data_IF_305322963251
#
_entry.id   IF_305322963251
#
_cell.length_a   1.000
_cell.length_b   1.000
_cell.length_c   1.000
_cell.angle_alpha   90.00
_cell.angle_beta   90.00
_cell.angle_gamma   90.00
#
_symmetry.space_group_name_H-M   'P 1'
#
loop_
_entity.id
_entity.type
_entity.pdbx_description
1 polymer ?
#
# COMPACT_ATOMS: atom_id res chain seq x y z
N UNK A 1 26.68 4.61 12.71
CA UNK A 1 27.32 4.13 11.25
C UNK A 1 25.96 3.89 9.94
N UNK A 2 25.89 4.01 8.87
CA UNK A 2 25.29 3.46 7.69
C UNK A 2 24.38 2.13 8.56
N UNK A 3 23.03 2.34 8.68
CA UNK A 3 22.23 0.63 8.49
C UNK A 3 22.28 -0.28 7.47
N UNK A 4 23.09 -1.04 7.14
CA UNK A 4 23.48 -1.85 5.97
C UNK A 4 22.53 -3.21 6.90
N UNK A 5 21.77 -3.66 5.81
CA UNK A 5 20.67 -4.51 6.07
C UNK A 5 22.21 -5.69 5.07
N UNK A 6 21.34 -6.86 5.81
CA UNK A 6 21.91 -8.15 5.48
C UNK A 6 20.82 -9.17 5.17
N UNK A 7 21.46 -10.21 3.76
CA UNK A 7 20.00 -11.01 3.25
C UNK A 7 21.17 -12.36 2.94
N UNK A 8 20.15 -13.61 3.39
CA UNK A 8 20.45 -14.75 3.36
C UNK A 8 19.14 -15.25 2.72
N UNK A 9 19.44 -16.18 1.59
CA UNK A 9 18.59 -17.03 0.73
C UNK A 9 18.51 -18.35 1.87
N UNK A 10 17.77 -19.32 2.17
CA UNK A 10 17.82 -20.40 2.79
C UNK A 10 17.36 -21.67 1.95
N UNK A 11 17.79 -22.80 2.00
CA UNK A 11 17.33 -23.73 1.09
C UNK A 11 15.65 -24.13 1.14
N UNK A 12 15.35 -23.89 0.43
CA UNK A 12 14.11 -23.56 -0.85
C UNK A 12 13.36 -22.33 -1.06
N UNK A 13 14.50 -21.66 -0.83
CA UNK A 13 14.16 -19.85 -1.92
C UNK A 13 13.48 -19.16 -0.53
N UNK A 14 13.34 -19.51 0.56
CA UNK A 14 13.34 -18.47 1.32
C UNK A 14 14.19 -17.03 1.92
N UNK A 15 13.99 -15.73 1.73
CA UNK A 15 14.92 -14.79 1.76
C UNK A 15 14.77 -14.53 3.56
N UNK A 16 16.02 -14.42 3.96
CA UNK A 16 16.13 -13.84 5.19
C UNK A 16 16.48 -12.35 5.06
N UNK A 17 16.07 -11.20 5.88
CA UNK A 17 16.69 -9.71 5.87
C UNK A 17 16.76 -9.45 6.90
N UNK A 18 18.00 -8.92 7.63
CA UNK A 18 18.37 -8.29 8.97
C UNK A 18 18.60 -7.30 8.59
N UNK A 19 18.08 -6.29 9.58
CA UNK A 19 18.86 -4.85 9.82
C UNK A 19 19.12 -4.30 11.09
N UNK A 20 20.45 -4.89 11.55
CA UNK A 20 20.82 -4.57 13.23
C UNK A 20 20.60 -3.34 13.11
N UNK A 21 20.14 -2.77 14.69
CA UNK A 21 19.95 -1.49 15.19
C UNK A 21 20.09 -1.57 16.63
N UNK A 22 21.46 -2.00 17.28
CA UNK A 22 22.12 -2.08 18.08
C UNK A 22 21.92 -1.11 19.49
N UNK A 23 21.42 -0.16 19.11
CA UNK A 23 20.45 1.13 20.29
C UNK A 23 19.06 0.54 20.49
N UNK A 24 18.40 -0.42 20.25
CA UNK A 24 16.80 -1.03 19.56
C UNK A 24 17.19 -1.60 21.10
N UNK A 25 16.08 -1.59 22.27
CA UNK A 25 15.60 -2.48 23.09
C UNK A 25 14.44 -3.47 22.53
N UNK A 26 14.43 -3.40 21.41
CA UNK A 26 13.07 -3.94 21.08
C UNK A 26 13.43 -4.58 19.25
N UNK A 27 12.94 -5.67 18.77
CA UNK A 27 12.86 -5.83 17.65
C UNK A 27 11.57 -6.48 16.79
N UNK A 28 11.55 -5.82 15.47
CA UNK A 28 10.01 -6.00 14.59
C UNK A 28 10.55 -7.26 13.59
N UNK A 29 9.92 -8.01 13.97
CA UNK A 29 9.68 -9.22 13.06
C UNK A 29 8.53 -9.17 11.99
N UNK A 30 8.89 -9.10 10.73
CA UNK A 30 7.69 -9.02 9.70
C UNK A 30 7.90 -9.89 8.75
N UNK A 31 6.90 -10.73 8.10
CA UNK A 31 6.50 -11.82 7.26
C UNK A 31 5.94 -11.24 6.11
N UNK A 32 6.68 -10.96 4.66
CA UNK A 32 6.02 -10.49 3.80
C UNK A 32 5.79 -11.72 2.74
N UNK A 33 4.40 -11.46 1.96
CA UNK A 33 4.26 -12.91 1.43
C UNK A 33 3.99 -12.11 0.03
N UNK A 34 4.27 -12.13 -1.60
CA UNK A 34 3.94 -12.03 -2.76
C UNK A 34 2.93 -12.31 -3.48
N UNK A 35 1.81 -12.09 -2.04
CA UNK A 35 0.42 -12.43 -2.43
C UNK A 35 -0.44 -11.37 -2.02
N UNK A 36 -1.14 -10.72 -2.68
CA UNK A 36 -2.13 -9.64 -2.56
C UNK A 36 -3.61 -9.55 -3.54
N UNK A 37 -4.28 -8.53 -3.07
CA UNK A 37 -5.64 -9.05 -3.55
C UNK A 37 -5.42 -8.55 -4.82
N UNK A 38 -4.49 -8.23 -5.85
CA UNK A 38 -4.33 -8.29 -7.77
C UNK A 38 -4.51 -9.79 -7.79
N UNK A 39 -3.88 -10.63 -7.27
CA UNK A 39 -3.38 -12.45 -7.56
C UNK A 39 -4.93 -13.14 -7.85
N UNK A 40 -6.12 -12.38 -7.30
CA UNK A 40 -7.77 -12.98 -7.22
C UNK A 40 -7.95 -13.31 -8.24
N UNK A 41 -9.21 -13.92 -8.20
CA UNK A 41 -9.90 -14.22 -9.26
C UNK A 41 -11.24 -13.38 -9.29
N UNK A 42 -12.18 -12.75 -10.16
CA UNK A 42 -13.58 -12.19 -9.89
C UNK A 42 -14.01 -12.97 -8.59
N UNK A 43 -14.52 -14.58 -9.04
CA UNK A 43 -15.16 -15.38 -7.77
C UNK A 43 -14.41 -15.00 -6.53
N UNK A 44 -13.18 -14.76 -6.35
CA UNK A 44 -12.38 -14.77 -4.94
C UNK A 44 -11.98 -13.43 -4.91
N UNK A 45 -12.35 -12.29 -5.05
CA UNK A 45 -12.71 -10.82 -4.66
C UNK A 45 -12.58 -10.60 -3.03
N UNK A 46 -11.66 -10.59 -2.76
CA UNK A 46 -11.32 -10.00 -1.14
C UNK A 46 -10.81 -11.34 -0.30
N UNK A 47 -10.39 -12.33 -1.40
CA UNK A 47 -9.85 -13.58 -0.27
C UNK A 47 -8.47 -13.69 0.39
N UNK A 48 -7.35 -12.48 -0.34
CA UNK A 48 -6.55 -12.38 0.52
C UNK A 48 -6.29 -10.95 2.11
N UNK A 49 -6.95 -10.71 1.53
CA UNK A 49 -7.68 -9.43 2.83
C UNK A 49 -8.27 -10.76 3.98
N UNK A 50 -9.48 -11.80 3.84
CA UNK A 50 -9.84 -12.32 4.08
C UNK A 50 -9.08 -13.48 4.73
N UNK A 51 -8.25 -13.58 3.90
CA UNK A 51 -6.60 -14.96 4.58
C UNK A 51 -6.42 -14.24 5.78
N UNK A 52 -6.37 -12.84 5.39
CA UNK A 52 -5.26 -12.21 6.55
C UNK A 52 -5.72 -12.56 7.94
N UNK A 53 -7.28 -11.68 8.10
CA UNK A 53 -7.73 -12.48 9.48
C UNK A 53 -7.92 -13.74 9.72
N UNK A 54 -7.62 -14.50 8.98
CA UNK A 54 -7.39 -16.21 9.42
C UNK A 54 -7.03 -16.16 9.99
N UNK A 55 -5.62 -16.24 9.57
CA UNK A 55 -4.07 -16.09 9.94
C UNK A 55 -4.46 -16.08 11.44
N UNK A 56 -4.98 -14.97 11.99
CA UNK A 56 -5.11 -14.74 13.67
C UNK A 56 -6.13 -15.53 14.33
N UNK A 57 -7.02 -16.78 13.69
CA UNK A 57 -8.24 -17.27 14.17
C UNK A 57 -7.18 -18.72 15.13
N UNK A 58 -6.48 -18.64 15.07
CA UNK A 58 -5.76 -20.27 15.49
C UNK A 58 -4.81 -20.98 15.17
N UNK A 59 -4.31 -21.82 15.77
CA UNK A 59 -3.33 -23.07 15.28
C UNK A 59 -3.47 -24.20 16.11
N UNK A 60 -3.25 -25.34 15.96
CA UNK A 60 -2.99 -26.34 16.78
C UNK A 60 -2.45 -26.16 17.80
N UNK A 61 -1.75 -24.79 17.83
CA UNK A 61 -0.75 -24.74 19.47
C UNK A 61 -1.01 -23.92 20.11
N UNK A 62 -2.01 -22.84 19.27
CA UNK A 62 -2.57 -21.44 20.11
C UNK A 62 -3.92 -21.77 19.12
N UNK A 63 -4.87 -22.68 20.01
CA UNK A 63 -6.45 -22.65 19.39
C UNK A 63 -7.39 -21.87 18.92
N UNK A 64 -6.75 -20.72 19.78
CA UNK A 64 -8.01 -19.43 19.51
C UNK A 64 -6.91 -18.23 19.35
N UNK A 65 -7.82 -17.17 18.79
CA UNK A 65 -7.63 -15.86 18.23
C UNK A 65 -6.70 -15.19 19.76
N UNK A 66 -7.82 -15.44 20.78
CA UNK A 66 -6.87 -14.86 22.08
C UNK A 66 -5.48 -15.45 22.10
N UNK A 67 -5.04 -17.10 22.13
CA UNK A 67 -3.98 -17.27 22.69
C UNK A 67 -3.43 -16.82 21.68
N UNK A 68 -3.39 -16.95 20.33
CA UNK A 68 -2.24 -16.10 19.33
C UNK A 68 -2.19 -15.16 19.76
N UNK A 69 -2.70 -13.97 20.12
CA UNK A 69 -2.48 -12.61 20.36
C UNK A 69 -1.56 -12.34 21.99
N UNK A 70 -2.14 -12.91 22.80
CA UNK A 70 -1.42 -13.23 24.26
C UNK A 70 0.04 -13.71 23.82
N UNK A 71 0.56 -14.82 23.05
CA UNK A 71 1.73 -15.03 22.81
C UNK A 71 2.60 -13.90 22.27
N UNK A 72 2.12 -12.54 22.06
CA UNK A 72 2.85 -11.50 21.28
C UNK A 72 2.73 -10.38 22.84
N UNK A 73 1.37 -10.47 22.65
CA UNK A 73 1.41 -9.00 23.86
C UNK A 73 1.44 -9.41 25.29
N UNK A 74 1.52 -10.96 25.54
CA UNK A 74 2.07 -11.09 27.17
C UNK A 74 3.76 -11.35 27.10
N UNK A 75 4.39 -11.23 25.80
CA UNK A 75 5.84 -10.84 25.89
C UNK A 75 5.99 -9.18 25.66
N UNK A 76 4.99 -8.35 26.08
CA UNK A 76 4.94 -6.95 26.18
C UNK A 76 5.43 -6.53 24.70
N UNK A 77 4.52 -7.24 23.36
CA UNK A 77 4.58 -7.01 22.31
C UNK A 77 3.16 -6.73 21.32
N UNK A 78 3.23 -6.38 20.23
CA UNK A 78 2.33 -5.92 19.46
C UNK A 78 2.19 -7.01 17.99
N UNK A 79 0.89 -7.15 17.82
CA UNK A 79 0.86 -8.07 16.56
C UNK A 79 -0.15 -7.40 15.42
N UNK A 80 0.42 -7.71 13.99
CA UNK A 80 -0.56 -7.01 13.22
C UNK A 80 -0.23 -7.31 11.72
N UNK A 81 -1.24 -7.28 11.05
CA UNK A 81 -0.77 -7.65 9.38
C UNK A 81 -1.53 -6.02 8.57
N UNK A 82 -1.27 -6.59 7.45
CA UNK A 82 -2.47 -5.72 5.96
C UNK A 82 -2.08 -6.42 5.28
N UNK A 83 -3.05 -6.24 4.10
CA UNK A 83 -3.17 -6.79 2.85
C UNK A 83 -3.39 -5.85 1.53
N UNK A 84 -2.10 -5.98 0.95
CA UNK A 84 -2.30 -4.61 -0.48
C UNK A 84 -2.61 -5.22 -1.84
N UNK A 85 -2.18 -4.67 -2.54
CA UNK A 85 -2.56 -5.01 -3.81
C UNK A 85 -2.03 -6.15 -4.40
N UNK A 86 -0.17 -6.41 -3.96
CA UNK A 86 0.85 -7.34 -4.47
C UNK A 86 1.37 -8.06 -3.60
N UNK A 87 0.89 -8.00 -1.84
CA UNK A 87 1.75 -8.21 -0.98
C UNK A 87 0.81 -8.29 0.17
N UNK A 88 1.25 -9.15 1.43
CA UNK A 88 0.86 -9.44 2.45
C UNK A 88 1.47 -9.43 3.42
N UNK A 89 1.28 -8.77 4.18
CA UNK A 89 2.36 -8.33 5.55
C UNK A 89 1.98 -8.71 7.05
N UNK A 90 2.78 -9.90 7.40
CA UNK A 90 2.19 -9.95 8.53
C UNK A 90 3.51 -9.55 9.99
N UNK A 91 3.13 -9.02 10.99
CA UNK A 91 4.38 -8.70 11.79
C UNK A 91 3.87 -8.81 13.25
N UNK A 92 5.25 -8.27 14.00
CA UNK A 92 5.09 -8.23 14.79
C UNK A 92 6.29 -7.53 15.59
N UNK A 93 6.07 -7.15 16.39
CA UNK A 93 7.45 -6.01 17.46
C UNK A 93 7.19 -6.24 18.79
N UNK A 94 8.29 -6.57 19.21
CA UNK A 94 8.87 -7.68 20.91
C UNK A 94 10.17 -6.50 21.27
N UNK A 95 10.00 -6.60 22.42
CA UNK A 95 11.22 -6.97 23.44
C UNK A 95 12.35 -7.54 22.82
N UNK A 96 13.54 -7.01 22.99
CA UNK A 96 14.93 -8.08 21.68
C UNK A 96 14.84 -9.44 22.77
N UNK A 97 14.73 -9.49 23.84
CA UNK A 97 14.89 -10.69 24.44
C UNK A 97 13.93 -11.52 24.50
N UNK A 98 12.77 -11.35 23.09
CA UNK A 98 11.62 -12.04 23.00
C UNK A 98 11.45 -12.53 20.95
N UNK A 99 12.62 -12.14 20.95
CA UNK A 99 13.05 -12.16 19.25
C UNK A 99 12.60 -13.45 18.92
N UNK A 100 12.81 -14.58 19.60
CA UNK A 100 12.20 -16.12 19.29
C UNK A 100 10.73 -16.20 19.37
N UNK A 101 10.53 -15.41 20.49
CA UNK A 101 8.77 -15.72 20.33
C UNK A 101 8.12 -15.17 19.19
N UNK A 102 9.22 -13.93 18.47
CA UNK A 102 8.70 -12.67 17.56
C UNK A 102 7.95 -14.34 16.26
N UNK A 103 9.49 -14.45 15.99
CA UNK A 103 9.79 -15.50 14.96
C UNK A 103 8.90 -16.64 14.93
N UNK A 104 8.64 -17.87 15.66
CA UNK A 104 8.19 -18.28 16.14
C UNK A 104 6.55 -18.37 16.06
N UNK A 105 6.04 -17.64 16.30
CA UNK A 105 4.22 -16.76 16.66
C UNK A 105 4.06 -16.61 15.27
N UNK A 106 4.96 -16.17 14.45
CA UNK A 106 4.80 -15.84 13.15
C UNK A 106 4.69 -17.00 12.50
N UNK A 107 5.73 -18.00 12.37
CA UNK A 107 5.97 -18.84 11.68
C UNK A 107 4.50 -20.12 11.71
N UNK A 108 4.27 -20.31 12.95
CA UNK A 108 2.88 -21.03 13.46
C UNK A 108 1.73 -20.74 12.62
N UNK A 109 1.52 -19.28 12.68
CA UNK A 109 0.46 -18.49 12.54
C UNK A 109 0.26 -18.91 10.77
N UNK A 110 1.51 -18.97 9.76
CA UNK A 110 1.52 -18.93 8.75
C UNK A 110 1.68 -20.40 8.28
N UNK A 111 1.74 -21.13 8.81
CA UNK A 111 1.99 -22.57 8.80
C UNK A 111 0.99 -23.34 9.32
N UNK A 112 0.36 -23.16 10.25
CA UNK A 112 -0.46 -23.94 10.89
C UNK A 112 -1.73 -23.40 11.39
N UNK A 113 -1.88 -22.03 10.39
CA UNK A 113 -3.78 -21.81 10.58
C UNK A 113 -4.34 -22.92 10.45
N UNK A 114 -5.61 -22.73 11.29
CA UNK A 114 -6.94 -23.82 11.65
C UNK A 114 -7.83 -23.84 9.94
N UNK A 115 -7.60 -22.40 10.04
CA UNK A 115 -9.10 -22.13 8.94
C UNK A 115 -10.27 -22.90 9.34
N UNK A 116 -10.74 -23.02 10.34
CA UNK A 116 -11.54 -23.79 10.56
C UNK A 116 -13.04 -23.28 10.24
N UNK A 117 -13.89 -23.74 9.74
CA UNK A 117 -15.23 -23.27 9.11
C UNK A 117 -16.00 -22.51 10.00
N UNK A 118 -16.27 -22.40 11.41
CA UNK A 118 -17.00 -21.83 12.30
C UNK A 118 -16.34 -20.51 12.56
N UNK A 119 -14.54 -20.81 12.24
CA UNK A 119 -14.13 -19.28 12.43
C UNK A 119 -13.79 -18.63 11.15
N UNK A 120 -14.31 -18.86 10.04
CA UNK A 120 -14.70 -18.80 8.61
C UNK A 120 -15.82 -17.77 8.76
N UNK A 121 -17.34 -18.30 9.14
CA UNK A 121 -18.62 -17.86 9.10
C UNK A 121 -18.35 -16.99 10.06
N UNK A 122 -17.87 -16.98 11.55
CA UNK A 122 -17.79 -16.03 12.40
C UNK A 122 -17.31 -14.36 11.99
N UNK A 123 -15.78 -14.82 11.21
CA UNK A 123 -15.05 -13.53 10.51
C UNK A 123 -15.18 -13.13 9.41
N UNK A 124 -16.34 -13.98 8.23
CA UNK A 124 -17.22 -13.20 7.35
C UNK A 124 -18.00 -12.23 7.92
N UNK A 125 -18.43 -12.13 8.90
CA UNK A 125 -19.34 -10.92 9.35
C UNK A 125 -18.76 -10.09 9.78
N UNK A 126 -17.19 -9.98 10.54
CA UNK A 126 -16.30 -8.97 10.55
C UNK A 126 -15.50 -8.60 9.27
N UNK A 127 -15.75 -9.20 8.26
CA UNK A 127 -15.10 -8.76 7.10
C UNK A 127 -16.11 -7.46 6.00
N UNK A 128 -17.80 -8.45 6.12
CA UNK A 128 -18.34 -7.50 5.70
C UNK A 128 -18.93 -6.14 6.47
N UNK A 129 -18.88 -6.38 7.80
CA UNK A 129 -18.75 -5.26 8.32
C UNK A 129 -17.90 -4.12 8.01
N UNK A 130 -16.27 -4.29 7.44
CA UNK A 130 -14.90 -3.48 7.00
C UNK A 130 -15.67 -2.66 5.96
N UNK A 131 -16.19 -3.98 4.89
CA UNK A 131 -16.45 -3.54 3.26
C UNK A 131 -17.83 -2.14 3.85
N UNK A 132 -18.40 -2.33 4.59
CA UNK A 132 -19.98 -1.40 4.83
C UNK A 132 -19.85 -0.55 5.28
N UNK A 133 -18.38 -0.25 5.99
CA UNK A 133 -17.62 0.86 7.03
C UNK A 133 -17.05 1.73 5.82
N UNK A 134 -15.98 0.41 5.37
CA UNK A 134 -15.68 1.69 4.51
C UNK A 134 -16.55 2.53 3.10
N UNK A 135 -17.55 2.21 3.20
CA UNK A 135 -18.50 2.63 1.95
C UNK A 135 -19.39 3.21 2.67
N UNK A 136 -19.15 3.56 3.96
CA UNK A 136 -20.05 4.31 5.16
C UNK A 136 -18.86 5.98 5.15
N UNK A 137 -17.42 5.63 4.95
CA UNK A 137 -16.63 6.30 4.54
C UNK A 137 -16.71 7.34 3.23
N UNK A 138 -17.41 8.64 2.92
CA UNK A 138 -17.05 8.97 1.73
C UNK A 138 -16.18 9.41 0.63
N UNK A 139 -14.96 9.76 1.56
CA UNK A 139 -13.73 9.78 1.04
C UNK A 139 -12.86 8.60 0.82
N UNK A 140 -13.12 7.52 1.36
CA UNK A 140 -12.62 6.49 1.35
C UNK A 140 -13.15 5.62 -0.05
N UNK A 141 -14.57 5.71 0.28
CA UNK A 141 -15.19 5.10 -0.64
C UNK A 141 -15.08 5.53 -2.28
N UNK A 142 -14.96 6.94 -2.14
CA UNK A 142 -14.19 8.00 -3.20
C UNK A 142 -12.96 7.37 -3.88
N UNK A 143 -12.23 6.88 -3.18
CA UNK A 143 -11.26 6.26 -3.31
C UNK A 143 -11.14 4.99 -4.11
N UNK A 144 -12.16 4.07 -3.29
CA UNK A 144 -12.52 2.69 -4.03
C UNK A 144 -12.94 2.83 -5.57
N UNK A 145 -14.09 4.22 -5.91
CA UNK A 145 -14.63 4.32 -7.00
C UNK A 145 -13.64 4.59 -7.87
N UNK A 146 -12.32 5.49 -7.77
CA UNK A 146 -11.58 6.11 -8.12
C UNK A 146 -11.07 4.62 -8.77
N UNK A 147 -10.25 3.76 -8.18
CA UNK A 147 -9.52 2.55 -8.57
C UNK A 147 -10.67 1.42 -9.42
N UNK A 148 -11.58 1.82 -9.45
CA UNK A 148 -12.85 0.87 -10.12
C UNK A 148 -12.65 2.12 -12.10
N UNK A 149 -12.82 3.21 -11.39
CA UNK A 149 -12.67 4.15 -12.94
C UNK A 149 -11.22 4.31 -13.63
N UNK A 150 -10.34 4.24 -12.77
CA UNK A 150 -8.82 3.79 -13.34
C UNK A 150 -8.85 2.51 -14.31
N UNK A 151 -8.88 1.75 -13.60
CA UNK A 151 -8.64 0.11 -14.15
C UNK A 151 -9.87 -0.69 -14.47
N UNK A 152 -11.23 -0.31 -14.24
CA UNK A 152 -12.55 -0.95 -14.83
C UNK A 152 -12.28 -2.69 -13.81
N UNK A 153 -12.97 -3.84 -14.58
CA UNK A 153 -13.45 -4.59 -13.80
C UNK A 153 -11.88 -5.55 -14.46
N UNK A 154 -11.29 -5.67 -13.58
CA UNK A 154 -10.19 -6.70 -13.26
C UNK A 154 -9.44 -6.01 -12.02
N UNK A 155 -8.41 -6.93 -11.53
CA UNK A 155 -7.80 -7.00 -10.12
C UNK A 155 -7.37 -5.43 -9.47
N UNK A 156 -6.62 -5.14 -10.43
CA UNK A 156 -6.30 -3.51 -9.68
C UNK A 156 -7.34 -2.70 -9.12
N UNK A 157 -8.53 -2.77 -10.28
CA UNK A 157 -10.10 -1.86 -9.97
C UNK A 157 -10.56 -2.25 -8.67
N UNK A 158 -10.37 -3.41 -8.45
CA UNK A 158 -11.37 -3.99 -7.35
C UNK A 158 -10.82 -4.06 -5.74
N UNK A 159 -12.21 -3.82 -5.09
CA UNK A 159 -11.57 -3.12 -3.57
C UNK A 159 -10.76 -4.53 -3.33
N UNK A 160 -9.93 -4.11 -2.51
CA UNK A 160 -8.76 -5.18 -1.70
C UNK A 160 -9.95 -5.88 -0.69
N UNK A 161 -10.74 -5.72 0.12
CA UNK A 161 -12.00 -6.38 0.37
C UNK A 161 -12.76 -7.03 -0.06
N UNK A 162 -13.21 -7.04 -1.53
CA UNK A 162 -13.99 -7.77 -1.83
C UNK A 162 -15.18 -7.19 -2.17
N UNK A 163 -16.09 -7.69 -2.21
CA UNK A 163 -17.82 -7.84 -2.16
C UNK A 163 -18.53 -8.52 -1.15
N UNK A 164 -19.52 -7.72 -0.56
CA UNK A 164 -20.57 -8.71 0.07
C UNK A 164 -20.44 -10.07 -0.06
N UNK A 165 -20.76 -10.41 -1.78
CA UNK A 165 -21.24 -11.04 -2.28
C UNK A 165 -20.27 -12.51 -2.49
N UNK A 166 -19.11 -11.98 -2.85
CA UNK A 166 -17.68 -12.82 -2.73
C UNK A 166 -17.44 -12.79 -1.85
N UNK A 167 -16.99 -12.07 -0.93
CA UNK A 167 -16.74 -12.78 1.14
C UNK A 167 -18.09 -13.96 1.14
N UNK A 168 -18.79 -13.93 1.08
CA UNK A 168 -20.01 -14.74 1.01
C UNK A 168 -19.43 -16.13 0.81
N UNK A 169 -19.45 -15.75 -0.30
CA UNK A 169 -19.37 -17.08 -1.28
C UNK A 169 -18.10 -17.80 -0.72
N UNK A 170 -16.68 -17.16 -0.46
CA UNK A 170 -15.60 -18.07 0.27
C UNK A 170 -15.81 -19.20 1.02
N UNK A 171 -15.10 -20.00 0.84
CA UNK A 171 -15.10 -21.49 1.75
C UNK A 171 -13.41 -21.59 2.09
N UNK A 172 -13.58 -22.55 3.24
CA UNK A 172 -12.34 -23.27 3.63
C UNK A 172 -11.28 -23.71 2.30
N UNK A 173 -11.89 -24.20 1.22
CA UNK A 173 -10.77 -24.65 0.24
C UNK A 173 -10.67 -23.63 -0.70
N UNK A 174 -11.17 -22.49 -0.67
CA UNK A 174 -10.18 -21.33 -0.94
C UNK A 174 -8.82 -20.75 -0.49
N UNK A 175 -9.48 -20.84 0.85
CA UNK A 175 -8.23 -20.14 1.55
C UNK A 175 -6.82 -21.27 1.47
N UNK A 176 -7.00 -22.86 1.33
CA UNK A 176 -6.38 -24.03 1.11
C UNK A 176 -5.65 -23.74 -0.12
N UNK A 177 -6.06 -23.47 -1.27
CA UNK A 177 -5.72 -23.15 -2.79
C UNK A 177 -4.94 -22.03 -2.49
N UNK A 178 -5.38 -20.57 -1.86
CA UNK A 178 -4.71 -19.87 -2.01
C UNK A 178 -2.94 -19.95 -1.68
N UNK A 179 -3.36 -20.53 -0.12
CA UNK A 179 -1.47 -20.59 0.52
C UNK A 179 -0.91 -21.25 -0.11
N UNK A 180 -1.82 -22.55 -0.59
CA UNK A 180 -1.13 -23.66 -1.95
C UNK A 180 -0.16 -22.62 -2.99
N UNK A 181 -1.07 -22.22 -3.62
CA UNK A 181 -0.48 -21.19 -4.50
C UNK A 181 1.07 -20.21 -4.51
N UNK A 182 -0.19 -19.17 -3.34
CA UNK A 182 1.17 -18.06 -2.89
C UNK A 182 2.00 -17.92 -1.70
N UNK A 183 1.94 -19.09 -0.92
CA UNK A 183 2.42 -18.83 0.72
C UNK A 183 4.16 -19.81 0.36
N UNK A 184 4.25 -20.26 -0.36
CA UNK A 184 5.78 -20.83 -0.94
C UNK A 184 6.85 -20.31 -0.65
N UNK A 185 7.69 -20.64 0.06
CA UNK A 185 9.41 -20.01 0.39
C UNK A 185 9.96 -19.09 -0.90
N UNK A 186 9.99 -19.53 -1.77
CA UNK A 186 10.41 -18.35 -2.88
C UNK A 186 9.40 -16.85 -3.08
N UNK A 187 8.62 -17.28 -2.47
CA UNK A 187 7.33 -15.37 -2.31
C UNK A 187 7.52 -15.17 -1.32
N UNK A 188 7.88 -15.30 -0.41
CA UNK A 188 7.97 -15.12 1.15
C UNK A 188 9.76 -14.58 1.16
N UNK A 189 9.64 -13.49 2.42
CA UNK A 189 10.72 -12.77 2.80
C UNK A 189 10.56 -12.54 4.22
N UNK A 190 11.35 -12.88 5.17
CA UNK A 190 11.55 -12.61 6.46
C UNK A 190 12.24 -11.34 6.64
N UNK A 191 11.47 -10.85 7.43
CA UNK A 191 12.72 -9.38 7.66
C UNK A 191 12.91 -9.07 9.21
N UNK A 192 13.76 -8.95 9.43
CA UNK A 192 13.79 -8.53 11.30
C UNK A 192 14.78 -7.18 11.11
N UNK A 193 14.26 -6.52 12.28
CA UNK A 193 15.32 -5.42 12.25
C UNK A 193 14.97 -5.02 13.98
N UNK A 194 16.44 -4.98 14.86
CA UNK A 194 16.71 -4.28 16.17
C UNK A 194 17.62 -4.65 16.20
N UNK A 195 17.79 -4.92 17.98
CA UNK A 195 18.86 -5.13 18.50
C UNK A 195 19.27 -7.01 18.23
N UNK A 196 19.72 -7.49 17.20
CA UNK A 196 19.94 -8.92 16.83
C UNK A 196 20.62 -9.19 16.02
N UNK A 197 21.55 -10.19 16.04
CA UNK A 197 22.68 -10.47 14.45
C UNK A 197 22.15 -11.34 13.77
N UNK A 198 22.81 -10.91 12.43
CA UNK A 198 21.70 -11.52 11.21
C UNK A 198 22.13 -13.13 11.10
N UNK A 199 23.37 -13.74 11.93
CA UNK A 199 23.35 -15.33 12.03
C UNK A 199 22.43 -15.53 13.04
N UNK A 200 22.25 -15.26 14.47
CA UNK A 200 21.03 -15.45 15.08
C UNK A 200 19.58 -15.39 14.73
N UNK A 201 19.41 -14.53 13.83
CA UNK A 201 17.70 -14.43 12.79
C UNK A 201 18.38 -15.60 11.87
N UNK A 202 19.36 -15.89 11.22
CA UNK A 202 18.97 -17.08 9.94
C UNK A 202 18.98 -17.97 10.54
N UNK A 203 19.05 -18.24 11.88
CA UNK A 203 18.99 -19.81 12.90
C UNK A 203 17.76 -19.89 12.92
N UNK A 204 17.24 -19.02 13.83
CA UNK A 204 15.94 -19.05 13.88
C UNK A 204 14.94 -19.10 13.00
N UNK A 205 14.92 -18.47 11.91
CA UNK A 205 13.59 -18.36 10.57
C UNK A 205 14.28 -19.81 9.96
N UNK A 206 15.45 -20.35 10.17
CA UNK A 206 15.55 -21.98 9.41
C UNK A 206 15.10 -22.66 10.20
N UNK A 207 14.64 -22.64 11.57
CA UNK A 207 14.04 -23.22 12.64
C UNK A 207 12.61 -23.14 12.13
N UNK A 208 12.00 -22.50 12.10
CA UNK A 208 10.86 -22.34 12.34
C UNK A 208 10.07 -21.81 11.08
N UNK A 209 10.64 -21.86 10.17
CA UNK A 209 9.95 -21.18 8.33
C UNK A 209 10.69 -22.35 7.86
N UNK A 210 11.19 -23.55 8.05
CA UNK A 210 11.44 -25.04 7.21
C UNK A 210 10.19 -25.09 6.64
N UNK A 211 9.90 -25.00 5.49
CA UNK A 211 8.71 -24.81 4.71
C UNK A 211 8.94 -26.19 3.23
N UNK A 212 8.25 -27.16 2.96
CA UNK A 212 8.68 -27.85 2.09
C UNK A 212 8.06 -27.15 0.47
N UNK A 213 7.34 -26.56 1.11
CA UNK A 213 6.44 -25.59 -0.40
C UNK A 213 7.90 -24.70 -1.69
N UNK A 214 8.16 -25.35 -2.13
CA UNK A 214 9.22 -24.39 -2.90
C UNK A 214 8.15 -24.18 -4.36
N UNK A 215 6.79 -24.66 -4.66
CA UNK A 215 6.62 -23.88 -5.96
C UNK A 215 6.72 -22.61 -6.54
N UNK A 216 7.08 -22.40 -7.21
CA UNK A 216 6.89 -20.61 -7.94
C UNK A 216 4.90 -20.17 -7.76
N UNK A 217 5.15 -19.11 -7.53
CA UNK A 217 3.88 -18.54 -7.29
C UNK A 217 3.60 -18.29 -8.54
N UNK A 218 2.50 -17.88 -9.08
CA UNK A 218 1.66 -17.48 -10.71
C UNK A 218 2.62 -15.92 -10.58
N UNK A 219 1.85 -15.97 -11.73
CA UNK A 219 2.40 -13.89 -12.12
C UNK A 219 1.05 -13.58 -11.88
N UNK A 220 0.96 -11.99 -11.37
CA UNK A 220 -0.45 -11.89 -11.45
C UNK A 220 -0.66 -10.89 -12.97
N UNK A 221 -1.70 -11.01 -12.98
CA UNK A 221 -1.91 -10.56 -14.39
C UNK A 221 -1.37 -8.78 -14.85
N UNK A 222 -0.89 -8.46 -16.30
CA UNK A 222 -0.48 -7.55 -16.60
C UNK A 222 -1.76 -6.02 -16.26
N UNK A 223 -1.47 -4.73 -15.86
CA UNK A 223 -2.69 -4.05 -16.17
C UNK A 223 -2.60 -3.76 -17.59
N UNK A 224 -3.84 -4.09 -18.26
CA UNK A 224 -4.11 -3.27 -19.25
C UNK A 224 -4.50 -2.15 -19.84
N UNK A 225 -4.03 -1.31 -20.72
CA UNK A 225 -4.40 -0.03 -20.64
C UNK A 225 -3.62 1.18 -20.21
N UNK A 226 -3.10 2.36 -21.25
CA UNK A 226 -2.88 3.93 -20.45
C UNK A 226 -3.91 4.87 -20.50
N UNK A 227 -5.05 4.40 -20.21
CA UNK A 227 -6.35 5.44 -20.56
C UNK A 227 -7.54 4.99 -19.37
N UNK A 228 -7.70 5.55 -18.89
CA UNK A 228 -8.77 5.13 -17.74
C UNK A 228 -9.83 3.98 -18.01
N UNK A 229 -10.49 3.06 -17.38
CA UNK A 229 -11.75 2.24 -18.54
C UNK A 229 -12.91 3.38 -18.30
N UNK A 230 -12.94 4.32 -17.20
CA UNK A 230 -14.15 5.17 -17.33
C UNK A 230 -13.33 6.43 -17.06
N UNK A 231 -13.92 7.37 -17.56
CA UNK A 231 -13.51 9.11 -17.13
C UNK A 231 -14.33 8.95 -15.70
N UNK A 232 -15.04 9.02 -15.59
CA UNK A 232 -15.80 9.40 -14.31
C UNK A 232 -16.75 8.58 -13.62
N UNK A 233 -17.08 8.30 -12.33
CA UNK A 233 -18.22 7.83 -11.50
C UNK A 233 -18.32 8.72 -10.34
N UNK A 234 -19.70 8.57 -10.56
CA UNK A 234 -20.52 9.68 -9.24
C UNK A 234 -21.30 8.46 -8.33
N UNK A 235 -21.35 8.78 -7.09
CA UNK A 235 -22.55 8.21 -6.38
C UNK A 235 -23.54 9.75 -5.61
N UNK A 236 -24.26 10.07 -5.56
CA UNK A 236 -25.40 10.72 -4.65
C UNK A 236 -25.62 9.99 -3.26
N UNK A 237 -25.11 11.06 -2.12
CA UNK A 237 -25.43 10.92 -1.01
C UNK A 237 -26.03 11.72 -0.30
N UNK A 238 -26.70 11.42 0.73
CA UNK A 238 -27.35 12.86 1.35
C UNK A 238 -26.40 13.53 2.56
N UNK A 239 -24.67 13.78 2.47
CA UNK A 239 -23.96 14.30 3.30
C UNK A 239 -23.89 15.44 2.95
N UNK A 240 -22.88 16.59 4.02
CA UNK A 240 -22.56 17.96 3.75
C UNK A 240 -21.52 17.66 2.76
N UNK A 241 -20.52 17.34 2.82
CA UNK A 241 -19.44 17.63 2.05
C UNK A 241 -19.60 16.64 0.22
N UNK A 242 -18.77 17.31 -0.42
CA UNK A 242 -18.30 16.23 -2.00
C UNK A 242 -17.27 15.89 -1.51
N UNK A 243 -16.71 14.36 -1.75
CA UNK A 243 -15.72 13.68 -1.11
C UNK A 243 -14.91 13.36 -2.77
N UNK A 244 -14.05 14.38 -3.40
CA UNK A 244 -13.57 13.79 -4.64
C UNK A 244 -12.27 13.35 -4.72
N UNK A 245 -12.29 12.23 -5.09
CA UNK A 245 -11.35 11.83 -6.07
C UNK A 245 -10.54 11.66 -7.58
N UNK A 246 -9.25 12.24 -8.04
CA UNK A 246 -8.99 12.15 -9.09
C UNK A 246 -8.15 11.10 -9.27
N UNK A 247 -7.38 10.54 -10.62
CA UNK A 247 -6.07 10.09 -10.75
C UNK A 247 -5.71 9.71 -11.65
N UNK A 248 -4.71 9.79 -12.05
CA UNK A 248 -4.09 8.93 -13.47
C UNK A 248 -2.94 8.38 -13.37
N UNK A 249 -2.82 7.11 -13.90
CA UNK A 249 -1.71 6.25 -14.53
C UNK A 249 -0.16 6.78 -14.21
N UNK A 250 0.56 6.25 -13.11
CA UNK A 250 1.19 7.06 -12.82
C UNK A 250 2.79 5.77 -12.90
N UNK A 251 4.34 5.49 -12.87
CA UNK A 251 5.21 5.32 -12.78
C UNK A 251 5.20 4.19 -12.27
N UNK A 252 5.30 2.52 -12.81
CA UNK A 252 5.36 1.35 -12.21
C UNK A 252 7.14 1.83 -10.77
N UNK A 253 6.75 0.39 -10.41
CA UNK A 253 7.77 0.63 -8.71
C UNK A 253 9.24 0.81 -9.26
N UNK A 254 9.65 -0.32 -10.17
CA UNK A 254 11.10 -0.25 -11.23
C UNK A 254 11.20 0.62 -12.08
N UNK A 255 10.42 2.06 -12.40
CA UNK A 255 10.89 2.58 -14.00
C UNK A 255 11.88 3.95 -12.75
N UNK A 256 12.62 4.22 -13.49
CA UNK A 256 14.20 5.04 -13.21
C UNK A 256 13.44 6.63 -12.84
N UNK A 257 12.72 7.03 -13.32
CA UNK A 257 12.52 8.34 -12.51
C UNK A 257 11.35 8.37 -11.60
N UNK A 258 11.08 7.24 -10.72
CA UNK A 258 10.08 7.25 -9.61
C UNK A 258 10.54 8.43 -8.80
N UNK A 259 11.59 8.49 -8.54
CA UNK A 259 11.92 9.48 -7.39
C UNK A 259 11.73 11.17 -8.18
N UNK A 260 11.95 11.57 -9.50
CA UNK A 260 11.29 12.35 -10.04
C UNK A 260 9.59 12.79 -9.84
N UNK A 261 8.96 11.35 -9.88
CA UNK A 261 7.99 11.18 -9.25
C UNK A 261 7.49 11.91 -8.02
N UNK A 262 8.21 11.23 -7.03
CA UNK A 262 8.26 11.58 -5.63
C UNK A 262 8.41 13.47 -5.52
N UNK A 263 9.28 13.92 -6.19
CA UNK A 263 9.21 15.21 -5.89
C UNK A 263 8.64 16.16 -6.52
N UNK A 264 8.29 15.73 -7.79
CA UNK A 264 6.74 16.29 -8.71
C UNK A 264 5.56 15.87 -8.12
N UNK A 265 5.45 14.79 -7.06
CA UNK A 265 4.03 15.22 -5.96
C UNK A 265 4.20 15.81 -5.26
N UNK A 266 5.49 16.16 -4.48
CA UNK A 266 5.54 16.92 -3.06
C UNK A 266 5.26 18.61 -3.56
N UNK A 267 5.71 18.73 -4.77
CA UNK A 267 5.26 19.99 -5.24
C UNK A 267 3.77 20.32 -5.69
N UNK A 268 3.51 19.34 -6.30
CA UNK A 268 2.02 18.76 -6.09
C UNK A 268 1.06 19.27 -5.30
N UNK A 269 1.21 18.29 -4.39
CA UNK A 269 0.28 18.02 -3.42
C UNK A 269 0.48 17.55 -1.72
N UNK A 270 1.82 17.53 -1.60
CA UNK A 270 2.14 17.20 -0.39
C UNK A 270 2.75 18.23 0.77
N UNK A 271 1.73 18.52 2.04
CA UNK A 271 2.26 19.47 2.58
C UNK A 271 1.69 20.73 2.43
N UNK A 272 1.07 21.59 3.40
CA UNK A 272 0.66 22.95 3.40
C UNK A 272 1.13 23.98 2.54
N UNK A 273 2.53 23.90 1.80
CA UNK A 273 3.42 24.30 0.88
C UNK A 273 2.89 24.10 -0.70
N UNK A 274 2.39 23.10 -0.84
CA UNK A 274 2.40 22.53 -1.96
C UNK A 274 1.16 23.40 -2.96
N UNK A 275 1.42 23.30 -4.07
CA UNK A 275 0.19 23.95 -5.33
C UNK A 275 -1.33 23.43 -4.67
N UNK A 276 -1.33 22.51 -4.95
CA UNK A 276 -2.85 22.12 -4.67
C UNK A 276 -3.38 22.75 -3.22
N UNK A 277 -2.62 22.77 -1.94
CA UNK A 277 -2.78 23.39 -0.71
C UNK A 277 -3.23 25.26 -1.04
N UNK A 278 -2.13 25.47 -1.80
CA UNK A 278 -1.89 27.24 -1.65
C UNK A 278 -3.20 27.50 -2.30
N UNK A 279 -3.21 27.30 -3.73
CA UNK A 279 -4.64 27.26 -4.45
C UNK A 279 -6.15 26.67 -4.46
N UNK A 280 -6.15 25.72 -3.88
CA UNK A 280 -7.54 25.12 -4.01
C UNK A 280 -7.87 25.79 -2.37
N UNK A 281 -6.98 25.59 -1.53
CA UNK A 281 -7.54 25.88 -0.03
C UNK A 281 -7.22 27.18 -0.15
N UNK A 282 -5.76 27.76 0.19
CA UNK A 282 -5.73 28.77 0.92
C UNK A 282 -5.70 30.36 0.05
N UNK A 283 -5.70 30.10 -1.38
CA UNK A 283 -6.07 31.33 -2.42
C UNK A 283 -7.70 31.25 -2.25
N UNK A 284 -8.20 30.38 -2.68
CA UNK A 284 -9.50 29.90 -3.41
C UNK A 284 -10.52 29.60 -2.21
N UNK A 285 -10.44 29.21 -0.91
CA UNK A 285 -11.01 28.68 -0.17
C UNK A 285 -11.89 27.41 -0.16
N UNK A 286 -11.90 26.64 -1.53
CA UNK A 286 -12.74 25.95 -2.40
C UNK A 286 -12.98 24.52 -1.69
N UNK A 287 -11.50 23.82 -0.73
CA UNK A 287 -11.44 22.96 0.03
C UNK A 287 -11.07 22.84 1.09
N UNK A 288 -11.76 22.64 2.10
CA UNK A 288 -11.13 22.05 3.55
C UNK A 288 -9.96 21.54 3.61
N UNK A 289 -9.95 20.04 2.93
CA UNK A 289 -8.33 19.75 2.14
C UNK A 289 -8.38 19.02 1.22
N UNK A 290 -7.39 19.23 1.13
CA UNK A 290 -6.35 18.77 -0.23
C UNK A 290 -5.21 18.25 -0.07
N UNK A 291 -4.86 17.29 -1.15
CA UNK A 291 -3.10 16.36 -1.39
C UNK A 291 -3.49 15.69 -2.15
N UNK A 292 -2.11 15.36 -2.30
CA UNK A 292 -2.01 14.19 -3.52
C UNK A 292 -0.85 12.96 -2.95
N UNK A 293 -1.53 11.65 -3.58
CA UNK A 293 -0.41 10.31 -3.12
C UNK A 293 -0.05 9.80 -4.20
N UNK A 294 1.42 8.99 -4.12
CA UNK A 294 1.55 8.12 -5.35
C UNK A 294 1.81 6.92 -4.96
N UNK A 295 0.87 6.09 -5.77
CA UNK A 295 1.19 4.21 -5.05
C UNK A 295 1.90 3.94 -6.71
N UNK A 296 2.76 3.07 -6.05
CA UNK A 296 3.61 1.98 -6.99
C UNK A 296 2.99 0.34 -7.04
N UNK A 297 2.53 -0.18 -8.81
CA UNK A 297 3.20 -1.59 -8.40
C UNK A 297 4.15 -1.78 -9.33
N UNK A 298 4.02 -3.59 -9.83
CA UNK A 298 4.77 -3.72 -10.44
C UNK A 298 5.26 -3.27 -11.88
N UNK A 299 4.07 -2.98 -12.45
CA UNK A 299 3.78 -2.40 -13.95
C UNK A 299 3.66 -1.35 -14.14
N UNK A 300 2.82 -0.81 -13.30
CA UNK A 300 1.66 0.70 -12.71
C UNK A 300 1.84 1.33 -11.55
N UNK A 301 1.13 2.37 -11.95
CA UNK A 301 1.56 3.34 -10.46
C UNK A 301 -0.36 4.23 -10.38
N UNK A 302 -0.71 4.85 -9.36
CA UNK A 302 -1.77 6.12 -10.00
C UNK A 302 -0.55 7.00 -9.24
N UNK A 303 -0.98 8.11 -9.55
CA UNK A 303 -1.01 9.67 -8.52
C UNK A 303 -2.21 9.91 -8.60
N UNK A 304 -2.57 9.79 -7.40
CA UNK A 304 -3.95 10.28 -6.56
C UNK A 304 -4.53 11.44 -6.16
N UNK A 305 -5.07 12.60 -6.12
CA UNK A 305 -5.53 13.56 -5.55
C UNK A 305 -6.96 13.43 -4.57
N UNK A 306 -7.05 13.81 -3.50
CA UNK A 306 -8.30 13.57 -2.77
C UNK A 306 -8.69 14.78 -2.13
N UNK A 307 -9.82 15.80 -2.11
CA UNK A 307 -10.24 16.86 -1.65
C UNK A 307 -11.85 16.72 -0.95
N UNK A 308 -12.00 17.44 0.19
CA UNK A 308 -13.32 17.61 0.59
C UNK A 308 -13.65 18.72 0.54
N UNK A 309 -14.52 19.26 -0.58
CA UNK A 309 -15.41 20.36 -0.65
C UNK A 309 -16.61 20.68 -0.55
N UNK A 310 -16.89 21.91 -0.54
CA UNK A 310 -18.37 22.37 -0.16
C UNK A 310 -19.04 21.15 -1.66
N UNK A 311 -20.41 21.18 -2.07
CA UNK A 311 -20.63 20.35 -3.32
C UNK A 311 -21.11 21.43 -4.35
N UNK A 312 -21.40 23.13 -4.10
CA UNK A 312 -21.58 23.80 -5.11
C UNK A 312 -20.26 24.12 -5.80
N UNK A 313 -18.68 23.62 -5.46
CA UNK A 313 -17.56 24.41 -5.63
C UNK A 313 -16.80 23.29 -6.32
N UNK A 314 -17.47 21.91 -6.36
CA UNK A 314 -16.81 20.50 -6.59
C UNK A 314 -16.35 20.95 -8.28
N UNK A 315 -16.82 21.61 -9.54
CA UNK A 315 -16.50 22.11 -10.38
C UNK A 315 -15.19 22.80 -10.30
N UNK A 316 -15.35 23.70 -9.99
CA UNK A 316 -14.21 24.76 -9.83
C UNK A 316 -13.10 23.88 -8.64
N UNK A 317 -13.12 23.07 -8.04
CA UNK A 317 -12.31 22.83 -7.29
C UNK A 317 -11.46 21.90 -8.46
N UNK A 318 -12.16 21.49 -9.45
CA UNK A 318 -11.92 20.45 -10.86
C UNK A 318 -11.14 21.10 -10.93
N UNK A 319 -11.44 22.24 -11.69
CA UNK A 319 -10.87 23.39 -12.71
C UNK A 319 -9.61 23.29 -12.15
N UNK A 320 -9.61 23.92 -10.88
CA UNK A 320 -7.80 24.55 -10.40
C UNK A 320 -7.13 23.31 -10.73
N UNK A 321 -7.51 22.40 -9.82
CA UNK A 321 -7.11 21.16 -10.17
C UNK A 321 -6.20 20.72 -11.64
N UNK A 322 -7.08 20.66 -12.61
CA UNK A 322 -6.75 20.06 -13.43
C UNK A 322 -5.59 21.34 -14.42
N UNK A 323 -5.76 22.64 -13.97
CA UNK A 323 -4.95 23.97 -14.37
C UNK A 323 -3.32 23.67 -13.79
N UNK A 324 -3.36 23.33 -12.33
CA UNK A 324 -2.22 23.25 -11.53
C UNK A 324 -1.39 21.74 -12.00
N UNK A 325 -1.84 20.73 -12.61
CA UNK A 325 -1.29 19.81 -13.60
C UNK A 325 -0.59 20.34 -14.81
N UNK A 326 -1.56 20.60 -15.31
CA UNK A 326 -1.33 21.66 -16.61
C UNK A 326 -0.01 22.55 -16.73
N UNK A 327 -0.03 23.78 -15.64
CA UNK A 327 0.69 24.27 -15.59
C UNK A 327 2.58 23.38 -15.37
N UNK A 328 2.47 22.54 -14.18
CA UNK A 328 3.25 21.69 -13.51
C UNK A 328 3.90 20.78 -15.09
N UNK A 329 3.28 20.47 -16.07
CA UNK A 329 3.23 19.57 -16.91
C UNK A 329 3.96 20.28 -18.52
N UNK A 330 3.84 21.70 -18.06
CA UNK A 330 4.28 22.79 -18.96
C UNK A 330 5.62 24.23 -18.92
N UNK A 331 5.40 24.15 -17.45
CA UNK A 331 6.44 25.21 -17.14
C UNK A 331 7.15 24.91 -15.93
N UNK A 332 8.21 25.12 -16.04
CA UNK A 332 9.74 24.79 -15.08
C UNK A 332 9.25 25.08 -13.38
N UNK A 333 9.71 24.21 -12.37
CA UNK A 333 9.42 24.33 -11.17
C UNK A 333 10.44 25.61 -10.92
N UNK A 334 9.69 26.54 -10.03
CA UNK A 334 11.01 27.56 -9.70
C UNK A 334 12.06 27.17 -8.85
N UNK A 335 13.43 27.45 -8.61
CA UNK A 335 14.10 27.08 -7.79
C UNK A 335 14.17 26.60 -6.23
N UNK A 336 13.42 27.73 -5.91
CA UNK A 336 12.94 28.10 -4.14
C UNK A 336 11.87 26.77 -4.05
N UNK A 337 11.16 26.69 -4.88
CA UNK A 337 9.91 25.59 -4.86
C UNK A 337 10.22 24.24 -5.14
N UNK A 338 11.41 24.10 -6.21
CA UNK A 338 11.88 22.64 -6.32
C UNK A 338 12.63 22.21 -5.21
N UNK A 339 13.62 23.28 -4.21
CA UNK A 339 14.54 23.18 -3.68
C UNK A 339 13.57 22.67 -2.34
N UNK A 340 12.81 23.35 -1.88
CA UNK A 340 11.65 23.19 -0.69
C UNK A 340 11.27 21.53 -0.84
N UNK A 341 11.29 21.19 -2.15
CA UNK A 341 10.16 19.75 -2.32
C UNK A 341 11.34 18.48 -2.29
N UNK A 342 12.36 18.95 -2.20
CA UNK A 342 13.48 18.17 -2.20
C UNK A 342 14.18 17.69 -0.71
N UNK A 343 13.87 18.97 -0.10
CA UNK A 343 13.98 19.00 1.40
C UNK A 343 13.12 18.51 1.89
N UNK A 344 11.59 18.87 2.05
CA UNK A 344 10.99 18.06 2.14
C UNK A 344 10.67 16.67 1.84
N UNK A 345 10.91 16.08 0.94
CA UNK A 345 11.02 14.57 0.66
C UNK A 345 12.03 14.13 1.17
N UNK A 346 13.35 14.28 1.50
CA UNK A 346 14.39 13.81 1.78
C UNK A 346 14.16 13.68 3.07
N UNK A 347 13.56 14.83 3.76
CA UNK A 347 12.95 14.69 5.36
C UNK A 347 12.27 14.23 5.52
N UNK A 348 11.33 14.22 5.34
CA UNK A 348 10.14 12.90 5.40
C UNK A 348 10.53 11.12 5.34
N UNK A 349 11.21 11.08 3.97
CA UNK A 349 12.22 9.95 3.67
C UNK A 349 12.55 9.71 5.28
N UNK A 350 13.85 10.10 5.58
CA UNK A 350 14.69 9.93 6.39
C UNK A 350 14.22 9.81 8.11
N UNK A 351 12.92 11.04 8.17
CA UNK A 351 11.69 10.76 9.40
C UNK A 351 11.18 9.53 9.55
N UNK A 352 10.51 9.10 8.23
CA UNK A 352 9.73 7.54 8.01
C UNK A 352 10.72 6.14 8.09
N UNK A 353 12.04 6.49 8.80
CA UNK A 353 13.23 5.91 8.64
C UNK A 353 13.34 5.17 10.01
N UNK A 354 12.99 6.01 11.24
CA UNK A 354 13.82 6.45 12.50
C UNK A 354 13.67 4.90 13.38
N UNK A 355 12.03 4.45 13.15
CA UNK A 355 12.07 3.01 13.82
C UNK A 355 13.10 2.04 13.70
N UNK A 356 13.17 0.90 14.06
CA UNK A 356 13.59 -0.39 13.56
C UNK A 356 12.55 -1.31 12.82
N UNK A 357 11.06 -1.13 13.18
CA UNK A 357 10.18 -1.63 12.68
C UNK A 357 10.03 -0.68 10.89
N UNK A 358 10.15 0.46 10.83
CA UNK A 358 9.98 0.90 9.75
C UNK A 358 11.95 0.90 8.87
N UNK A 359 12.60 0.18 9.73
CA UNK A 359 13.60 -0.22 8.24
C UNK A 359 13.53 -1.67 8.39
N UNK A 360 12.92 -2.69 8.63
CA UNK A 360 12.77 -3.67 8.48
C UNK A 360 11.61 -3.81 7.60
N UNK A 361 10.26 -2.82 7.53
CA UNK A 361 9.18 -3.03 6.64
C UNK A 361 9.92 -2.85 5.70
N UNK A 362 10.81 -1.57 5.21
CA UNK A 362 11.21 -0.96 4.28
C UNK A 362 12.14 -2.01 3.40
N UNK A 363 13.07 -2.72 4.16
CA UNK A 363 13.93 -3.77 3.81
C UNK A 363 13.24 -5.26 3.20
N UNK A 364 12.62 -5.67 3.39
CA UNK A 364 11.68 -7.31 3.40
C UNK A 364 10.75 -6.28 2.20
N UNK A 365 10.20 -5.24 2.21
CA UNK A 365 9.12 -4.93 0.94
C UNK A 365 9.91 -4.69 -0.32
N UNK A 366 11.16 -4.01 -0.27
CA UNK A 366 11.91 -3.78 -1.22
C UNK A 366 12.54 -5.13 -1.55
N UNK A 367 13.21 -6.19 -0.59
CA UNK A 367 13.15 -7.29 -1.46
C UNK A 367 12.45 -8.28 -1.72
N UNK A 368 11.35 -8.33 -1.54
CA UNK A 368 9.78 -8.79 -1.62
C UNK A 368 10.04 -8.36 -3.55
N UNK A 369 10.14 -7.35 -3.29
CA UNK A 369 9.06 -6.12 -4.77
C UNK A 369 10.20 -5.65 -5.76
N UNK A 370 11.62 -5.52 -5.32
CA UNK A 370 12.41 -5.19 -6.19
C UNK A 370 13.36 -6.02 -6.66
N UNK A 371 13.66 -7.34 -5.61
CA UNK A 371 14.59 -8.24 -5.61
C UNK A 371 15.90 -7.81 -5.12
N UNK A 372 16.06 -6.52 -4.56
CA UNK A 372 16.97 -5.98 -3.93
C UNK A 372 16.99 -4.60 -3.06
N UNK A 373 17.44 -4.47 -1.88
CA UNK A 373 17.64 -2.85 -1.37
C UNK A 373 18.21 -2.01 -1.45
N UNK A 374 17.75 -0.81 -1.88
CA UNK A 374 18.63 -0.10 -2.34
C UNK A 374 18.95 1.01 -0.91
N UNK A 375 20.34 1.60 -0.74
CA UNK A 375 20.75 1.72 0.03
C UNK A 375 19.91 3.30 0.61
N UNK A 376 19.80 3.45 1.28
CA UNK A 376 19.26 4.72 2.02
C UNK A 376 19.96 5.96 1.59
N UNK A 377 21.17 6.38 1.50
CA UNK A 377 21.98 7.33 1.09
C UNK A 377 21.80 7.46 -0.18
N UNK A 378 21.87 6.06 -1.14
CA UNK A 378 21.70 6.68 -2.56
C UNK A 378 20.28 6.87 -3.01
N UNK A 379 19.10 7.02 -2.31
CA UNK A 379 17.82 7.18 -2.36
C UNK A 379 18.01 8.68 -2.30
N UNK A 380 18.58 8.76 -1.21
CA UNK A 380 18.62 10.61 -0.86
C UNK A 380 19.30 11.91 -1.94
N UNK A 381 20.40 10.84 -2.12
CA UNK A 381 21.36 11.62 -3.61
C UNK A 381 20.36 11.50 -4.65
N UNK A 382 19.70 10.49 -5.54
CA UNK A 382 18.42 10.53 -6.61
C UNK A 382 17.77 11.00 -5.97
N UNK A 383 17.06 11.58 -5.34
CA UNK A 383 15.75 12.77 -4.81
C UNK A 383 16.82 14.02 -4.77
N UNK A 384 17.46 14.20 -4.16
CA UNK A 384 18.81 15.64 -4.48
C UNK A 384 19.08 15.84 -5.96
N UNK A 385 19.28 15.08 -6.43
CA UNK A 385 19.72 15.15 -8.19
C UNK A 385 18.77 15.60 -9.15
N UNK A 386 17.46 15.86 -8.41
CA UNK A 386 16.22 15.98 -9.65
C UNK A 386 16.13 17.21 -9.89
N UNK A 387 16.54 17.76 -10.99
CA UNK A 387 16.45 18.87 -11.51
C UNK A 387 14.61 19.69 -12.13
N UNK A 388 14.08 20.68 -12.39
CA UNK A 388 13.53 21.35 -13.01
C UNK A 388 12.93 20.67 -13.98
N UNK A 389 13.94 20.22 -15.06
CA UNK A 389 13.82 19.90 -16.00
C UNK A 389 13.31 17.89 -16.46
N UNK A 390 13.85 17.42 -15.35
CA UNK A 390 13.19 15.94 -15.25
C UNK A 390 11.78 16.25 -14.74
N UNK A 391 11.41 17.33 -13.66
CA UNK A 391 9.72 17.32 -13.09
C UNK A 391 9.13 17.63 -14.02
N UNK A 392 9.56 18.45 -15.44
CA UNK A 392 8.69 18.70 -16.68
C UNK A 392 8.60 17.53 -17.63
N UNK A 393 9.61 16.74 -17.84
CA UNK A 393 9.82 15.42 -18.48
C UNK A 393 9.00 14.51 -17.96
N UNK A 394 9.02 14.47 -16.85
CA UNK A 394 8.35 13.17 -16.04
C UNK A 394 6.48 13.98 -15.76
N UNK A 395 6.61 14.77 -15.87
CA UNK A 395 5.22 16.20 -15.38
C UNK A 395 3.99 15.90 -16.82
N UNK A 396 4.77 16.18 -18.16
CA UNK A 396 4.04 15.37 -19.30
C UNK A 396 4.33 14.12 -19.86
N UNK A 397 4.84 13.13 -19.03
CA UNK A 397 4.94 12.12 -19.01
C UNK A 397 3.19 11.43 -18.79
N UNK A 398 3.33 11.70 -17.25
CA UNK A 398 2.66 11.10 -16.47
C UNK A 398 1.00 12.25 -15.95
N UNK A 399 1.11 13.90 -16.00
CA UNK A 399 0.10 14.90 -15.99
C UNK A 399 -0.72 14.66 -17.47
N UNK A 400 -1.58 13.86 -17.83
CA UNK A 400 -1.99 14.14 -19.60
C UNK A 400 -3.55 13.91 -18.91
N UNK A 401 -3.81 15.01 -19.43
CA UNK A 401 -5.54 15.30 -19.44
C UNK A 401 -6.03 13.82 -19.54
N UNK A 402 -6.32 13.33 -21.21
CA UNK A 402 -6.99 12.04 -21.43
C UNK A 402 -6.66 10.63 -20.75
N UNK A 403 -5.76 11.16 -19.45
CA UNK A 403 -5.30 9.66 -18.70
C UNK A 403 -6.43 10.22 -17.24
N UNK A 404 -6.86 11.45 -16.81
CA UNK A 404 -7.29 11.72 -15.75
C UNK A 404 -9.09 10.62 -15.84
N UNK A 405 -9.08 10.49 -14.05
CA UNK A 405 -10.04 9.18 -13.94
C UNK A 405 -10.22 10.44 -13.07
N UNK A 406 -12.11 10.68 -12.72
CA UNK A 406 -12.57 11.55 -11.63
C UNK A 406 -13.80 10.34 -10.95
N UNK A 407 -13.48 10.18 -9.80
CA UNK A 407 -14.58 9.80 -8.72
C UNK A 407 -15.24 11.14 -7.61
N UNK A 408 -16.59 11.21 -7.72
CA UNK A 408 -16.83 12.23 -6.55
C UNK A 408 -18.44 11.17 -5.71
N UNK A 409 -17.97 11.34 -4.48
CA UNK A 409 -19.50 11.24 -3.54
C UNK A 409 -19.79 12.34 -3.11
N UNK A 410 -20.91 12.66 -3.00
CA UNK A 410 -21.70 13.95 -2.34
C UNK A 410 -23.20 13.79 -2.87
N UNK A 411 -23.64 15.00 -2.12
CA UNK A 411 -25.22 15.18 -2.69
C UNK A 411 -25.11 15.64 -4.53
N UNK A 412 -26.36 15.58 -4.69
CA UNK A 412 -26.71 16.02 -6.20
C UNK A 412 -25.62 15.68 -7.29
N UNK A 413 -24.75 14.22 -6.97
CA UNK A 413 -23.92 13.94 -8.04
C UNK A 413 -24.27 13.29 -9.52
N UNK A 414 -24.01 14.19 -10.42
CA UNK A 414 -24.28 13.78 -11.51
C UNK A 414 -23.33 12.80 -12.41
N UNK A 415 -22.96 11.92 -13.22
CA UNK A 415 -21.57 11.26 -13.56
C UNK A 415 -21.59 12.31 -15.24
N UNK A 416 -22.58 12.18 -15.90
CA UNK A 416 -22.80 13.39 -17.01
C UNK A 416 -22.16 14.82 -16.32
N UNK A 417 -22.33 15.41 -15.81
CA UNK A 417 -21.83 16.73 -15.14
C UNK A 417 -20.38 16.16 -14.95
N UNK A 418 -19.97 15.18 -13.99
CA UNK A 418 -18.56 15.15 -14.05
C UNK A 418 -17.65 14.55 -15.15
N UNK A 419 -17.92 14.19 -16.38
CA UNK A 419 -17.13 13.73 -17.56
C UNK A 419 -17.32 15.28 -18.31
N UNK A 420 -17.94 15.82 -18.22
CA UNK A 420 -17.75 17.41 -19.12
C UNK A 420 -17.00 17.73 -18.52
N UNK A 421 -16.65 17.96 -16.83
CA UNK A 421 -15.40 18.61 -16.35
C UNK A 421 -14.17 17.75 -17.05
N UNK A 422 -13.74 16.80 -16.88
CA UNK A 422 -12.74 15.84 -17.29
C UNK A 422 -12.54 15.68 -18.51
N UNK A 423 -13.40 16.19 -19.69
CA UNK A 423 -13.28 15.84 -21.12
C UNK A 423 -12.48 16.99 -22.09
#
# INVERSE_FOLDING_TARGET
MPVTPEVTSLPGGLRVVTTQVASAQSVSVSVFVGAGSRGEEERTKGLAHFLEHMMFKGTPKRPSAVEVAEAIEGAGGVLNAYTAKELTCYWNHVPDDRLETGIEVLADMLHNALLSPEEIDRERNVVQQEIKRTRDQPGAWAGELLGQAMYGDQPMGWSTAGTEDTVAALAQADFQEWIGLWYGAPNVVVSVAGNTSHETVAGLVGRYFSDERTAQSPSVASVGGSVPARRAIGEARPIAQANVAMGMPALPRRDPDRYVLMILNSVLGRGMSSRLFKEVRERRGLAYSVGSAVSRHSDTGILAISAGVSPENVREAVRVILEELDKLAQEPVGQDELTKARDYTVGGFRLSLETPMALGQRAGENLLTLGEIEPIEDVVEKLRAVGAEDVIRVGQRVLRRERVALSVVGPDVEEEALLEIVS
#
